data_IF_558576903145
#
_entry.id   IF_558576903145
#
_cell.length_a   1.000
_cell.length_b   1.000
_cell.length_c   1.000
_cell.angle_alpha   90.00
_cell.angle_beta   90.00
_cell.angle_gamma   90.00
#
_symmetry.space_group_name_H-M   'P 1'
#
loop_
_entity.id
_entity.type
_entity.pdbx_description
1 polymer ?
#
# COMPACT_ATOMS: atom_id res chain seq x y z
N UNK A 1 -9.14 18.25 3.27
CA UNK A 1 -10.02 18.30 2.01
C UNK A 1 -10.56 16.90 1.62
N UNK A 2 -10.21 15.91 1.53
CA UNK A 2 -10.89 14.87 0.90
C UNK A 2 -12.18 14.79 1.48
N UNK A 3 -12.62 14.87 2.94
CA UNK A 3 -13.65 14.64 4.03
C UNK A 3 -14.76 15.55 3.30
N UNK A 4 -14.82 17.04 3.36
CA UNK A 4 -15.10 18.00 2.78
C UNK A 4 -15.69 17.82 1.08
N UNK A 5 -14.63 17.49 0.35
CA UNK A 5 -15.63 17.29 -1.19
C UNK A 5 -16.18 16.14 -1.14
N UNK A 6 -15.94 14.86 -0.71
CA UNK A 6 -17.42 14.18 -0.57
C UNK A 6 -18.57 14.46 -0.33
N UNK A 7 -18.45 15.41 1.11
CA UNK A 7 -19.60 15.72 1.78
C UNK A 7 -20.35 16.91 0.55
N UNK A 8 -19.31 17.47 -0.09
CA UNK A 8 -19.67 18.56 -0.77
C UNK A 8 -20.92 18.01 -2.23
N UNK A 9 -19.79 16.44 -2.65
CA UNK A 9 -20.91 15.90 -3.39
C UNK A 9 -21.95 14.85 -3.13
N UNK A 10 -22.35 15.06 -2.22
CA UNK A 10 -23.84 14.80 -1.54
C UNK A 10 -22.94 13.21 -0.88
N UNK A 11 -22.14 12.65 -1.24
CA UNK A 11 -21.80 11.31 -0.61
C UNK A 11 -21.56 10.90 1.29
N UNK A 12 -22.34 10.40 1.72
CA UNK A 12 -22.64 9.65 3.15
C UNK A 12 -21.35 9.39 3.78
N UNK A 13 -20.54 10.24 4.05
CA UNK A 13 -19.16 9.86 4.65
C UNK A 13 -19.19 10.08 6.03
N UNK A 14 -18.70 9.22 6.91
CA UNK A 14 -17.89 8.72 8.32
C UNK A 14 -16.12 9.53 8.15
N UNK A 15 -15.52 9.99 9.25
CA UNK A 15 -14.61 10.22 9.38
C UNK A 15 -14.10 10.12 10.95
N UNK A 16 -13.09 9.81 11.52
CA UNK A 16 -12.12 9.57 12.18
C UNK A 16 -10.90 10.17 12.46
N UNK A 17 -10.27 11.13 13.73
CA UNK A 17 -9.22 11.80 13.07
C UNK A 17 -8.31 11.36 14.69
N UNK A 18 -7.04 11.62 13.90
CA UNK A 18 -6.10 11.12 15.48
C UNK A 18 -6.60 12.27 17.34
N UNK A 19 -6.91 12.80 17.18
CA UNK A 19 -7.57 13.72 17.80
C UNK A 19 -8.58 13.43 18.64
N UNK A 20 -9.73 12.87 18.17
CA UNK A 20 -10.68 12.31 18.76
C UNK A 20 -10.28 10.72 19.27
N UNK A 21 -11.03 11.12 20.78
CA UNK A 21 -10.72 9.72 21.88
C UNK A 21 -11.22 8.79 21.33
N UNK A 22 -10.71 7.43 22.16
CA UNK A 22 -11.58 6.11 21.90
C UNK A 22 -12.95 5.87 21.69
N UNK A 23 -14.09 6.80 22.46
CA UNK A 23 -15.09 6.59 21.93
C UNK A 23 -15.59 6.69 20.96
N UNK A 24 -15.64 8.20 20.49
CA UNK A 24 -15.95 8.70 19.16
C UNK A 24 -15.29 7.47 17.80
N UNK A 25 -13.87 7.10 18.31
CA UNK A 25 -13.74 6.23 16.63
C UNK A 25 -14.55 4.64 16.85
N UNK A 26 -15.11 4.40 18.09
CA UNK A 26 -15.68 3.26 18.25
C UNK A 26 -17.09 2.82 17.65
N UNK A 27 -17.85 4.41 18.32
CA UNK A 27 -19.05 4.79 17.93
C UNK A 27 -19.05 5.01 16.05
N UNK A 28 -18.15 5.78 15.41
CA UNK A 28 -17.78 6.02 13.99
C UNK A 28 -17.52 4.60 13.34
N UNK A 29 -17.50 3.80 13.57
CA UNK A 29 -16.62 2.58 13.13
C UNK A 29 -18.09 1.41 13.15
N UNK A 30 -18.82 1.31 14.47
CA UNK A 30 -20.06 0.83 14.72
C UNK A 30 -21.31 1.65 13.67
N UNK A 31 -21.05 2.55 13.70
CA UNK A 31 -22.06 3.60 12.95
C UNK A 31 -22.03 3.06 11.10
N UNK A 32 -20.68 2.72 11.09
CA UNK A 32 -20.01 2.73 9.99
C UNK A 32 -20.45 1.27 8.88
N UNK A 33 -20.32 -0.13 10.31
CA UNK A 33 -20.04 -1.28 10.42
C UNK A 33 -21.89 -2.16 10.50
N UNK A 34 -22.52 -1.09 11.13
CA UNK A 34 -24.17 -1.42 11.09
C UNK A 34 -25.20 -1.67 10.21
N UNK A 35 -25.84 -2.95 10.25
CA UNK A 35 -26.68 -3.61 8.89
C UNK A 35 -27.12 -2.13 8.70
N UNK A 36 -27.64 -1.18 8.81
CA UNK A 36 -29.05 -0.28 8.76
C UNK A 36 -27.60 1.16 8.41
N UNK A 37 -26.52 1.21 8.49
CA UNK A 37 -25.59 1.96 7.92
C UNK A 37 -25.61 2.82 6.37
N UNK A 38 -26.37 4.34 6.56
CA UNK A 38 -26.39 4.76 5.31
C UNK A 38 -24.99 5.35 4.54
N UNK A 39 -23.55 5.33 5.47
CA UNK A 39 -22.32 5.89 4.70
C UNK A 39 -21.61 4.93 3.80
N UNK A 40 -21.37 5.42 3.19
CA UNK A 40 -20.82 5.01 1.97
C UNK A 40 -19.27 5.15 1.63
N UNK A 41 -18.39 5.82 2.65
CA UNK A 41 -17.59 6.14 2.83
C UNK A 41 -16.64 6.39 4.18
N UNK A 42 -16.01 5.66 4.37
CA UNK A 42 -15.34 5.73 5.81
C UNK A 42 -13.36 6.58 5.28
N UNK A 43 -13.41 7.55 6.07
CA UNK A 43 -12.35 8.02 6.03
C UNK A 43 -11.19 8.11 7.38
N UNK A 44 -10.37 7.20 7.55
CA UNK A 44 -9.46 7.60 8.00
C UNK A 44 -8.21 7.76 8.20
N UNK A 45 -7.39 8.20 9.41
CA UNK A 45 -5.90 7.93 9.33
C UNK A 45 -5.12 6.79 9.20
N UNK A 46 -4.15 6.46 8.59
CA UNK A 46 -3.97 4.96 8.45
C UNK A 46 -2.70 4.49 9.41
N UNK A 47 -2.55 5.76 10.73
CA UNK A 47 -1.85 5.08 12.32
C UNK A 47 -3.08 5.35 12.90
N UNK A 48 -4.00 5.61 12.84
CA UNK A 48 -5.27 5.19 13.98
C UNK A 48 -5.94 3.67 12.94
N UNK A 49 -5.82 3.50 11.47
CA UNK A 49 -6.82 2.25 11.60
C UNK A 49 -5.71 0.74 11.60
N UNK A 50 -4.28 0.96 12.15
CA UNK A 50 -4.03 -0.29 11.96
C UNK A 50 -4.18 -0.77 13.04
N UNK A 51 -4.62 -0.13 14.41
CA UNK A 51 -5.07 -0.90 15.25
C UNK A 51 -6.17 -1.54 15.80
N UNK A 52 -6.65 -2.75 15.77
CA UNK A 52 -8.16 -3.16 16.61
C UNK A 52 -9.37 -3.42 16.01
N UNK A 53 -9.16 -2.86 14.58
CA UNK A 53 -10.62 -2.98 13.59
C UNK A 53 -10.75 -3.69 13.05
N UNK A 54 -12.24 -4.14 12.58
CA UNK A 54 -12.48 -5.01 11.31
C UNK A 54 -13.49 -4.74 10.69
N UNK A 55 -13.12 -4.43 9.79
CA UNK A 55 -13.94 -3.52 8.30
C UNK A 55 -14.41 -4.68 7.24
N UNK A 56 -13.74 -5.60 7.36
CA UNK A 56 -14.31 -6.75 6.41
C UNK A 56 -15.80 -7.12 6.02
N UNK A 57 -16.26 -7.42 7.30
CA UNK A 57 -17.72 -7.52 7.02
C UNK A 57 -18.24 -6.53 6.27
N UNK A 58 -18.26 -5.42 6.02
CA UNK A 58 -19.21 -3.95 5.40
C UNK A 58 -18.60 -3.36 4.85
N UNK A 59 -17.21 -3.75 4.23
CA UNK A 59 -16.11 -3.32 3.11
C UNK A 59 -15.34 -4.20 2.44
N UNK A 60 -15.31 -4.09 1.17
CA UNK A 60 -14.45 -5.71 0.34
C UNK A 60 -13.44 -3.94 -0.24
N UNK A 61 -13.80 -2.73 -0.35
CA UNK A 61 -12.74 -1.79 -1.33
C UNK A 61 -12.03 -1.15 -0.75
N UNK A 62 -10.95 -0.28 -0.79
CA UNK A 62 -10.46 -0.15 0.12
C UNK A 62 -9.24 1.40 -0.72
N UNK A 63 -8.89 2.53 -0.53
CA UNK A 63 -8.57 3.25 -1.22
C UNK A 63 -7.15 3.92 -0.02
N UNK A 64 -5.77 4.06 -0.54
CA UNK A 64 -4.80 4.36 -0.10
C UNK A 64 -4.28 5.66 -0.62
N UNK A 65 -4.58 6.46 -0.22
CA UNK A 65 -5.02 7.63 -0.86
C UNK A 65 -2.72 8.82 -0.84
N UNK A 66 -2.43 8.21 0.31
CA UNK A 66 -1.14 8.85 1.21
C UNK A 66 0.03 7.96 1.20
N UNK A 67 0.96 7.21 0.68
CA UNK A 67 1.56 6.51 1.17
C UNK A 67 2.05 6.23 2.22
N UNK A 68 2.74 5.19 3.25
CA UNK A 68 3.17 5.45 4.42
C UNK A 68 4.59 4.96 4.30
N UNK A 69 5.20 5.67 4.55
CA UNK A 69 7.17 5.18 4.51
C UNK A 69 7.75 3.75 5.63
N UNK A 70 6.40 2.83 5.78
CA UNK A 70 6.15 1.53 6.35
C UNK A 70 5.25 0.73 5.62
N UNK A 71 5.90 -0.13 4.86
CA UNK A 71 5.44 -1.16 3.95
C UNK A 71 4.35 -1.66 5.08
N UNK A 72 4.67 -2.02 6.18
CA UNK A 72 3.84 -3.47 7.28
C UNK A 72 2.54 -2.78 7.89
N UNK A 73 2.54 -1.21 8.05
CA UNK A 73 1.64 -0.09 8.20
C UNK A 73 1.01 -0.18 7.14
N UNK A 74 1.29 -0.43 5.61
CA UNK A 74 0.39 -0.29 4.80
C UNK A 74 -0.61 -1.77 4.17
N UNK A 75 0.61 -2.96 4.82
CA UNK A 75 0.28 -4.43 4.53
C UNK A 75 -0.99 -4.54 5.94
N UNK A 76 -0.41 -3.81 6.90
CA UNK A 76 -2.04 -4.19 8.15
C UNK A 76 -3.22 -3.86 8.10
N UNK A 77 -3.03 -2.65 6.98
CA UNK A 77 -4.10 -2.19 6.84
C UNK A 77 -4.78 -3.03 5.55
N UNK A 78 -4.00 -3.03 4.59
CA UNK A 78 -4.90 -4.26 3.67
C UNK A 78 -5.47 -5.43 4.27
N UNK A 79 -5.07 -5.88 5.70
CA UNK A 79 -6.15 -6.88 6.00
C UNK A 79 -6.48 -6.23 7.22
N UNK A 80 -7.07 -5.34 6.76
CA UNK A 80 -8.29 -5.07 7.95
C UNK A 80 -9.54 -5.44 6.91
N UNK A 81 -9.47 -5.36 5.58
CA UNK A 81 -10.17 -5.51 4.79
C UNK A 81 -10.53 -7.02 4.46
N UNK A 82 -9.27 -7.42 4.12
CA UNK A 82 -9.10 -9.26 3.54
C UNK A 82 -8.62 -9.97 4.90
N UNK A 83 -9.53 -10.34 5.87
CA UNK A 83 -9.44 -11.29 7.09
C UNK A 83 -11.03 -12.60 6.66
N UNK A 84 -10.70 -13.39 7.80
CA UNK A 84 -11.73 -14.68 7.67
C UNK A 84 -13.14 -13.48 7.85
N UNK A 85 -13.83 -14.32 7.51
CA UNK A 85 -15.54 -14.15 7.04
C UNK A 85 -15.56 -12.77 6.25
N UNK A 86 -14.79 -12.38 5.06
CA UNK A 86 -15.11 -10.88 4.07
C UNK A 86 -15.27 -12.45 2.86
N UNK A 87 -16.80 -12.20 2.36
CA UNK A 87 -17.34 -12.83 1.44
C UNK A 87 -17.08 -12.53 -0.09
N UNK A 88 -16.39 -11.09 -0.19
CA UNK A 88 -16.27 -10.78 -1.86
C UNK A 88 -14.45 -10.61 -1.82
N UNK A 89 -14.56 -10.28 -3.02
CA UNK A 89 -13.24 -10.11 -3.43
C UNK A 89 -12.67 -8.75 -2.95
N UNK A 90 -11.10 -8.48 -1.96
CA UNK A 90 -10.66 -7.58 -1.45
C UNK A 90 -10.00 -6.48 -2.71
N UNK A 91 -10.47 -5.27 -2.78
CA UNK A 91 -9.95 -4.71 -3.80
C UNK A 91 -9.29 -3.11 -3.67
N UNK A 92 -7.91 -3.35 -3.31
CA UNK A 92 -7.03 -2.10 -2.94
C UNK A 92 -6.84 -0.98 -4.01
N UNK A 93 -7.02 0.16 -3.78
CA UNK A 93 -6.52 1.21 -4.86
C UNK A 93 -5.13 2.14 -4.31
N UNK A 94 -4.19 1.94 -4.41
CA UNK A 94 -2.86 2.73 -3.77
C UNK A 94 -2.38 4.00 -5.49
N UNK A 95 -2.92 5.37 -4.36
CA UNK A 95 -2.79 6.48 -5.27
C UNK A 95 -1.27 7.07 -5.00
N UNK A 96 -0.93 6.93 -6.32
CA UNK A 96 0.21 8.02 -6.53
C UNK A 96 0.50 8.75 -7.43
N UNK A 97 0.75 10.23 -7.63
CA UNK A 97 1.32 10.87 -8.19
C UNK A 97 2.65 10.15 -9.06
N UNK A 98 2.56 10.21 -10.32
CA UNK A 98 4.27 9.92 -10.92
C UNK A 98 5.19 11.14 -11.43
N UNK A 99 6.22 10.98 -11.15
CA UNK A 99 7.08 11.67 -11.14
C UNK A 99 6.70 13.01 -10.11
N UNK A 100 6.62 12.28 -8.88
CA UNK A 100 6.70 13.46 -7.68
C UNK A 100 7.49 12.67 -6.36
N UNK A 101 7.12 13.48 -5.41
CA UNK A 101 8.06 12.92 -3.79
C UNK A 101 7.40 11.70 -3.83
N UNK A 102 6.16 11.27 -4.33
CA UNK A 102 5.68 9.74 -4.10
C UNK A 102 6.39 8.52 -4.62
N UNK A 103 7.40 8.93 -5.60
CA UNK A 103 8.45 7.84 -6.40
C UNK A 103 9.73 7.82 -5.47
N UNK A 104 9.78 8.51 -4.42
CA UNK A 104 11.20 8.96 -3.72
C UNK A 104 10.52 7.93 -2.36
N UNK A 105 9.73 8.58 -1.95
CA UNK A 105 8.68 7.40 -1.09
C UNK A 105 8.68 5.76 -0.61
N UNK A 106 8.08 5.49 -2.42
CA UNK A 106 7.87 4.70 -2.61
C UNK A 106 9.25 3.70 -2.68
N UNK A 107 10.52 4.10 -3.29
CA UNK A 107 11.76 3.61 -2.89
C UNK A 107 11.77 3.58 -1.43
N UNK A 108 11.77 4.80 -1.00
CA UNK A 108 12.90 4.56 0.68
C UNK A 108 11.88 3.48 1.06
N UNK A 109 10.67 3.18 1.02
CA UNK A 109 9.71 2.10 1.61
C UNK A 109 9.94 1.44 1.26
N UNK A 110 10.31 0.60 0.22
CA UNK A 110 10.50 -0.61 -0.47
C UNK A 110 12.04 -1.06 -0.15
N UNK A 111 13.18 -0.33 -0.21
CA UNK A 111 14.30 -0.39 0.28
C UNK A 111 14.37 -0.39 2.00
N UNK A 112 13.58 -0.26 2.06
CA UNK A 112 13.43 -0.94 4.18
C UNK A 112 12.83 -2.05 4.07
N UNK A 113 11.57 -2.36 3.25
CA UNK A 113 10.98 -3.35 3.45
C UNK A 113 11.19 -4.51 2.71
N UNK A 114 12.36 -4.60 1.72
CA UNK A 114 13.12 -5.78 1.13
C UNK A 114 14.05 -6.24 2.62
N UNK A 115 14.68 -5.58 3.50
CA UNK A 115 15.55 -6.04 4.64
C UNK A 115 14.49 -6.94 5.41
N UNK A 116 13.02 -6.06 5.61
CA UNK A 116 12.22 -6.79 6.34
C UNK A 116 11.65 -8.50 5.92
N UNK A 117 11.73 -8.64 5.09
CA UNK A 117 10.93 -9.54 3.86
C UNK A 117 11.98 -10.55 3.12
N UNK A 118 13.36 -10.29 3.63
CA UNK A 118 14.37 -11.17 3.35
C UNK A 118 14.43 -11.64 4.76
N UNK A 119 14.28 -11.62 5.57
CA UNK A 119 14.31 -12.46 7.28
C UNK A 119 12.99 -12.98 7.15
N UNK A 120 12.11 -12.73 6.16
CA UNK A 120 10.27 -13.03 6.51
C UNK A 120 10.23 -14.23 5.35
N UNK A 121 10.73 -13.95 4.23
CA UNK A 121 10.50 -14.88 2.99
C UNK A 121 11.20 -16.42 3.25
N UNK A 122 10.50 -17.29 2.90
CA UNK A 122 11.35 -18.90 2.81
C UNK A 122 11.58 -18.68 1.59
N UNK A 123 12.91 -18.15 1.20
CA UNK A 123 14.01 -18.18 -0.05
C UNK A 123 14.48 -19.03 0.18
N UNK A 124 15.26 -20.18 -1.06
CA UNK A 124 16.09 -20.72 -1.20
C UNK A 124 17.25 -20.29 -0.68
N UNK A 125 18.63 -21.26 0.04
CA UNK A 125 19.42 -20.77 0.28
C UNK A 125 20.73 -20.26 -0.92
N UNK A 126 20.77 -21.01 -1.89
CA UNK A 126 21.33 -20.49 -3.12
C UNK A 126 21.06 -19.43 -4.16
N UNK A 127 20.33 -18.40 -3.14
CA UNK A 127 19.17 -17.44 -3.97
C UNK A 127 19.90 -16.22 -2.54
N UNK A 128 21.41 -15.35 -2.85
CA UNK A 128 21.77 -14.92 -1.96
C UNK A 128 22.39 -13.54 -2.71
N UNK A 129 22.52 -12.21 -1.89
CA UNK A 129 23.13 -11.16 -2.70
C UNK A 129 22.36 -9.83 -3.22
N UNK A 130 22.92 -9.03 -3.94
CA UNK A 130 21.63 -9.12 -5.03
C UNK A 130 20.71 -9.81 -5.92
N UNK A 131 21.07 -10.99 -6.01
CA UNK A 131 19.77 -11.93 -6.85
C UNK A 131 18.62 -12.16 -5.81
N UNK A 132 19.11 -12.21 -4.71
CA UNK A 132 18.29 -12.16 -3.52
C UNK A 132 17.57 -10.81 -3.37
N UNK A 133 17.92 -9.94 -3.32
CA UNK A 133 17.61 -8.46 -3.57
C UNK A 133 16.19 -7.95 -4.91
N UNK A 134 17.15 -8.74 -6.11
CA UNK A 134 16.11 -8.45 -6.77
C UNK A 134 14.65 -9.25 -7.11
N UNK A 135 14.81 -11.04 -6.15
CA UNK A 135 13.80 -11.73 -6.19
C UNK A 135 12.63 -10.87 -5.45
N UNK A 136 13.36 -10.47 -4.03
CA UNK A 136 12.63 -9.87 -3.04
C UNK A 136 11.67 -8.45 -3.75
N UNK A 137 11.92 -8.08 -4.44
CA UNK A 137 11.41 -7.02 -5.48
C UNK A 137 10.55 -7.24 -6.02
N UNK A 138 10.47 -8.59 -6.34
CA UNK A 138 9.65 -9.10 -7.19
C UNK A 138 8.35 -9.49 -6.55
N UNK A 139 8.32 -10.36 -5.85
CA UNK A 139 7.29 -10.03 -4.65
C UNK A 139 6.82 -9.16 -4.15
N UNK A 140 7.34 -7.85 -3.99
CA UNK A 140 6.87 -6.54 -3.35
C UNK A 140 6.26 -6.23 -5.01
N UNK A 141 6.96 -5.99 -6.43
CA UNK A 141 5.81 -5.96 -7.30
C UNK A 141 4.77 -6.66 -7.78
N UNK A 142 4.75 -7.93 -7.20
CA UNK A 142 3.42 -8.67 -7.29
C UNK A 142 2.43 -7.92 -6.57
N UNK A 143 2.56 -8.03 -5.11
CA UNK A 143 2.19 -7.75 -4.22
C UNK A 143 1.05 -6.09 -4.50
N UNK A 144 1.99 -5.21 -4.87
CA UNK A 144 1.87 -4.26 -4.86
C UNK A 144 1.20 -3.59 -6.21
N UNK A 145 1.34 -4.49 -7.46
CA UNK A 145 1.20 -4.47 -8.80
C UNK A 145 1.63 -3.43 -9.46
N UNK A 146 2.87 -3.14 -9.28
CA UNK A 146 3.83 -2.50 -10.21
C UNK A 146 4.19 -2.93 -11.73
N UNK A 147 3.87 -2.02 -12.42
CA UNK A 147 4.27 -2.35 -13.89
C UNK A 147 5.78 -2.78 -13.98
N UNK A 148 6.54 -2.88 -13.17
CA UNK A 148 7.94 -3.33 -13.43
C UNK A 148 8.59 -3.28 -11.83
N UNK A 149 9.77 -3.87 -11.61
CA UNK A 149 10.38 -4.21 -10.58
C UNK A 149 11.00 -2.88 -10.53
N UNK A 150 10.87 -2.70 -9.26
CA UNK A 150 11.54 -1.63 -8.40
C UNK A 150 13.00 -1.59 -8.25
N UNK A 151 13.15 -2.18 -7.81
CA UNK A 151 14.96 -2.43 -7.69
C UNK A 151 15.90 -1.69 -8.73
N UNK A 152 15.21 -1.61 -9.59
CA UNK A 152 16.30 -1.02 -11.00
C UNK A 152 15.91 0.21 -10.17
N UNK A 153 14.70 0.95 -9.33
CA UNK A 153 15.17 2.77 -8.70
C UNK A 153 16.22 2.47 -7.37
N UNK A 154 16.45 1.00 -7.36
CA UNK A 154 17.49 1.28 -5.72
C UNK A 154 19.06 1.17 -6.23
N UNK A 155 19.01 0.15 -7.68
CA UNK A 155 20.89 0.27 -8.41
C UNK A 155 20.79 1.69 -8.93
N UNK A 156 19.99 2.37 -9.73
CA UNK A 156 20.15 3.50 -10.57
C UNK A 156 20.60 4.81 -9.26
N UNK A 157 19.62 4.88 -8.38
CA UNK A 157 19.79 5.69 -7.16
C UNK A 157 21.45 5.26 -6.61
N UNK A 158 21.59 4.46 -6.32
CA UNK A 158 22.94 4.58 -6.14
C UNK A 158 23.73 5.00 -6.71
N UNK A 159 23.88 5.16 -8.57
CA UNK A 159 25.12 5.86 -9.04
C UNK A 159 24.52 6.95 -9.26
N UNK A 160 23.16 7.08 -9.39
CA UNK A 160 22.53 8.47 -9.71
C UNK A 160 22.39 9.73 -8.92
N UNK A 161 22.42 9.09 -7.87
CA UNK A 161 21.64 9.66 -6.25
C UNK A 161 20.24 10.57 -6.92
N UNK A 162 20.24 11.84 -6.12
CA UNK A 162 19.19 12.82 -6.86
C UNK A 162 18.80 13.28 -7.91
N UNK A 163 19.70 13.15 -8.47
CA UNK A 163 19.79 13.24 -10.03
C UNK A 163 18.84 12.26 -11.03
N UNK A 164 18.62 11.12 -9.98
CA UNK A 164 17.72 10.40 -10.92
C UNK A 164 16.57 10.38 -11.57
N UNK A 165 16.02 10.27 -12.63
CA UNK A 165 14.71 10.03 -13.07
C UNK A 165 13.98 8.50 -13.11
N UNK A 166 13.02 8.54 -12.61
CA UNK A 166 12.09 7.25 -11.99
C UNK A 166 12.21 6.11 -13.41
N UNK A 167 11.75 6.50 -14.15
CA UNK A 167 10.97 6.06 -15.31
C UNK A 167 11.50 6.53 -16.47
N UNK A 168 13.04 6.62 -16.79
CA UNK A 168 13.48 6.36 -17.75
C UNK A 168 12.91 4.78 -18.60
N UNK A 169 13.17 4.97 -20.21
CA UNK A 169 13.19 3.95 -20.69
C UNK A 169 14.44 2.97 -20.35
N UNK A 170 15.42 3.45 -20.16
CA UNK A 170 16.53 2.61 -19.03
C UNK A 170 16.49 1.77 -18.38
N UNK A 171 15.74 2.39 -17.16
CA UNK A 171 14.87 1.95 -16.07
C UNK A 171 14.12 0.78 -15.74
N UNK A 172 12.83 1.59 -16.57
CA UNK A 172 12.00 0.38 -16.92
C UNK A 172 12.65 -1.40 -17.46
N UNK A 173 13.36 -0.91 -18.44
CA UNK A 173 14.31 -2.21 -19.18
C UNK A 173 14.72 -2.78 -18.47
N UNK A 174 15.32 -2.08 -17.42
CA UNK A 174 16.33 -3.00 -16.15
C UNK A 174 15.28 -3.49 -15.08
N UNK A 175 14.20 -2.94 -14.84
CA UNK A 175 13.55 -3.54 -13.81
C UNK A 175 12.40 -4.34 -14.74
N UNK A 176 12.33 -4.63 -16.30
CA UNK A 176 11.10 -5.63 -16.16
C UNK A 176 12.24 -6.93 -16.26
N UNK A 177 12.07 -7.46 -15.27
CA UNK A 177 12.49 -8.69 -15.77
C UNK A 177 11.76 -9.70 -16.46
N UNK A 178 13.21 -10.63 -17.29
CA UNK A 178 12.50 -11.00 -18.80
C UNK A 178 11.38 -11.50 -18.71
N UNK A 179 10.31 -11.67 -19.59
CA UNK A 179 9.04 -12.45 -19.78
C UNK A 179 8.77 -13.92 -19.62
N UNK A 180 9.99 -14.70 -18.70
CA UNK A 180 10.26 -15.44 -18.37
C UNK A 180 9.59 -16.68 -17.92
N UNK A 181 8.54 -16.37 -17.60
CA UNK A 181 7.54 -17.12 -16.58
C UNK A 181 6.40 -17.54 -17.94
N UNK A 182 6.31 -17.43 -18.96
CA UNK A 182 5.10 -17.44 -20.04
C UNK A 182 5.73 -18.14 -21.40
N UNK A 183 6.48 -19.17 -20.81
CA UNK A 183 6.42 -20.69 -22.42
C UNK A 183 5.08 -21.59 -22.15
#
# INVERSE_FOLDING_TARGET
MMYGALKMAGINTLTVRPSEGLHSRIEAIQLFTGPNSKAEVFIANISIMSAGLNLHTACCKGLLVNMHFSAKTILQMHGRLNRLGQTKAVKWHNLKVKNSFHDHQERVMLTKYSRQLSAEANLPSWITGSLREAVLFELMKAYFNHPFNRYAWVVTYDLDGIKMDYYTEAIIKLGTPARLLRS
#
